data_IF_712669787550
#
_entry.id   IF_712669787550
#
_cell.length_a   1.000
_cell.length_b   1.000
_cell.length_c   1.000
_cell.angle_alpha   90.00
_cell.angle_beta   90.00
_cell.angle_gamma   90.00
#
_symmetry.space_group_name_H-M   'P 1'
#
loop_
_entity.id
_entity.type
_entity.pdbx_description
1 polymer ?
#
# COMPACT_ATOMS: atom_id res chain seq x y z
N UNK A 1 -0.22 -8.89 20.25
CA UNK A 1 -0.17 -9.23 18.93
C UNK A 1 -1.00 -8.17 18.39
N UNK A 2 -0.35 -7.22 17.64
CA UNK A 2 -0.81 -6.16 16.36
C UNK A 2 -1.59 -6.99 15.39
N UNK A 3 -2.83 -6.65 15.54
CA UNK A 3 -3.48 -7.28 14.25
C UNK A 3 -4.04 -6.81 13.29
N UNK A 4 -3.14 -7.35 12.25
CA UNK A 4 -2.90 -6.60 10.81
C UNK A 4 -4.24 -6.80 10.13
N UNK A 5 -5.32 -6.37 10.03
CA UNK A 5 -6.57 -6.86 9.57
C UNK A 5 -7.46 -5.38 9.01
N UNK A 6 -8.15 -5.51 8.12
CA UNK A 6 -9.06 -4.35 7.59
C UNK A 6 -9.42 -3.92 8.89
N UNK A 7 -10.29 -2.55 9.13
CA UNK A 7 -11.16 -2.11 9.85
C UNK A 7 -12.79 -2.74 9.64
N UNK A 8 -13.13 -3.32 10.50
CA UNK A 8 -14.80 -4.15 10.04
C UNK A 8 -15.88 -3.25 10.19
N UNK A 9 -16.07 -3.66 8.61
CA UNK A 9 -17.48 -2.86 8.35
C UNK A 9 -18.78 -2.45 8.80
N UNK A 10 -18.96 -3.32 9.70
CA UNK A 10 -20.31 -3.03 10.90
C UNK A 10 -19.76 -2.74 11.64
N UNK A 11 -18.43 -2.19 12.12
CA UNK A 11 -18.25 -1.09 12.99
C UNK A 11 -18.32 -0.32 12.38
N UNK A 12 -17.33 0.49 11.52
CA UNK A 12 -17.05 1.66 10.76
C UNK A 12 -17.51 1.25 9.06
N UNK A 13 -18.20 2.45 8.86
CA UNK A 13 -19.10 2.45 7.60
C UNK A 13 -17.54 2.77 6.61
N UNK A 14 -17.51 2.06 5.01
CA UNK A 14 -16.70 2.18 4.24
C UNK A 14 -15.99 3.61 4.26
N UNK A 15 -17.39 4.42 3.59
CA UNK A 15 -16.77 5.93 3.99
C UNK A 15 -16.24 6.89 4.76
N UNK A 16 -16.01 5.82 6.01
CA UNK A 16 -15.30 6.56 7.15
C UNK A 16 -13.82 6.31 7.15
N UNK A 17 -13.23 6.90 7.87
CA UNK A 17 -11.49 7.05 8.53
C UNK A 17 -10.53 7.50 7.28
N UNK A 18 -9.01 7.12 7.92
CA UNK A 18 -8.10 7.48 7.12
C UNK A 18 -8.52 6.42 5.80
N UNK A 19 -8.09 6.63 4.50
CA UNK A 19 -7.96 5.77 3.44
C UNK A 19 -6.62 4.87 3.14
N UNK A 20 -6.44 4.38 3.87
CA UNK A 20 -5.36 3.03 3.56
C UNK A 20 -6.19 1.96 2.56
N UNK A 21 -4.76 1.66 2.16
CA UNK A 21 -5.29 0.09 1.22
C UNK A 21 -5.88 -0.73 1.73
N UNK A 22 -7.48 -0.84 1.64
CA UNK A 22 -8.34 -2.22 1.87
C UNK A 22 -8.87 -1.92 3.41
N UNK A 23 -8.43 -0.65 3.66
CA UNK A 23 -8.81 0.08 5.12
C UNK A 23 -8.00 -0.86 6.31
N UNK A 24 -6.99 -1.23 5.31
CA UNK A 24 -5.55 -2.50 6.35
C UNK A 24 -4.80 -0.95 7.39
N UNK A 25 -4.31 -1.62 8.38
CA UNK A 25 -3.66 -0.41 8.95
C UNK A 25 -2.29 0.15 8.38
N UNK A 26 -2.37 1.28 8.91
CA UNK A 26 -0.71 2.12 8.08
C UNK A 26 0.40 1.55 9.30
N UNK A 27 1.52 0.94 8.71
CA UNK A 27 2.19 0.09 9.36
C UNK A 27 3.59 0.49 8.66
N UNK A 28 4.86 1.28 8.69
CA UNK A 28 6.05 1.63 8.39
C UNK A 28 7.39 0.79 8.96
N UNK A 29 7.32 -0.01 9.67
CA UNK A 29 8.42 -1.48 10.08
C UNK A 29 8.28 -2.45 9.55
N UNK A 30 8.83 -3.05 8.04
CA UNK A 30 8.97 -3.75 7.33
C UNK A 30 8.59 -5.04 7.36
N UNK A 31 9.51 -4.95 9.03
CA UNK A 31 10.28 -6.67 9.46
C UNK A 31 8.90 -6.72 10.63
N UNK A 32 7.85 -6.52 11.20
CA UNK A 32 6.64 -7.13 11.13
C UNK A 32 5.69 -7.50 10.41
N UNK A 33 6.22 -7.20 8.99
CA UNK A 33 5.19 -8.02 7.68
C UNK A 33 5.53 -9.11 7.17
N UNK A 34 4.79 -9.52 6.67
CA UNK A 34 4.74 -10.61 5.41
C UNK A 34 4.82 -10.29 4.25
N UNK A 35 3.87 -9.33 4.12
CA UNK A 35 3.60 -8.38 2.96
C UNK A 35 3.37 -6.72 3.29
N UNK A 36 4.26 -6.30 2.76
CA UNK A 36 4.43 -4.52 2.43
C UNK A 36 3.49 -3.80 1.37
N UNK A 37 2.24 -3.45 1.53
CA UNK A 37 1.62 -2.64 0.10
C UNK A 37 1.93 -1.11 -0.15
N UNK A 38 2.95 -1.16 -0.82
CA UNK A 38 3.73 0.19 -1.11
C UNK A 38 3.17 0.90 -1.91
N UNK A 39 2.97 2.20 -2.14
CA UNK A 39 2.39 3.11 -3.33
C UNK A 39 4.19 3.93 -3.78
N UNK A 40 4.37 4.02 -5.25
CA UNK A 40 5.19 5.05 -5.67
C UNK A 40 4.35 6.13 -6.29
N UNK A 41 4.18 7.12 -5.57
CA UNK A 41 3.63 8.35 -6.33
C UNK A 41 4.50 9.01 -7.50
N UNK A 42 4.59 8.15 -8.61
CA UNK A 42 5.87 8.80 -9.66
C UNK A 42 5.03 8.91 -11.38
N UNK A 43 5.20 9.94 -11.87
CA UNK A 43 5.03 10.13 -13.36
C UNK A 43 5.70 10.58 -14.00
N UNK A 44 7.16 11.30 -13.82
CA UNK A 44 8.55 11.83 -14.28
C UNK A 44 8.94 10.94 -15.74
N UNK A 45 8.85 10.06 -15.92
CA UNK A 45 8.66 9.35 -17.40
C UNK A 45 8.22 9.42 -18.33
N UNK A 46 7.08 10.01 -17.99
CA UNK A 46 5.51 9.82 -18.92
C UNK A 46 6.44 10.94 -20.06
N UNK A 47 6.29 10.34 -21.42
CA UNK A 47 5.83 11.33 -22.63
C UNK A 47 4.97 12.03 -23.11
N UNK A 48 3.93 11.89 -22.92
CA UNK A 48 2.48 12.69 -23.49
C UNK A 48 1.25 12.55 -22.36
N UNK A 49 0.67 12.03 -21.53
CA UNK A 49 -0.17 12.71 -20.80
C UNK A 49 0.57 11.90 -19.24
N UNK A 50 0.70 13.55 -18.48
CA UNK A 50 1.10 12.52 -16.88
C UNK A 50 -0.40 13.04 -16.32
N UNK A 51 0.08 12.33 -14.76
CA UNK A 51 -1.15 11.98 -13.60
C UNK A 51 -1.00 10.83 -12.98
N UNK A 52 -0.30 9.66 -13.26
CA UNK A 52 -0.19 8.88 -12.77
C UNK A 52 0.40 8.94 -11.31
N UNK A 53 0.98 9.71 -11.18
CA UNK A 53 1.56 10.28 -9.63
C UNK A 53 0.32 10.54 -8.28
N UNK A 54 -0.96 10.50 -9.06
CA UNK A 54 -2.10 10.52 -8.02
C UNK A 54 -2.58 8.90 -7.94
N UNK A 55 -2.24 8.10 -8.78
CA UNK A 55 -2.52 7.06 -9.08
C UNK A 55 -2.50 6.27 -7.68
N UNK A 56 -1.99 6.20 -6.72
CA UNK A 56 -2.05 5.09 -5.49
C UNK A 56 -2.94 5.89 -4.31
N UNK A 57 -3.14 7.31 -4.34
CA UNK A 57 -4.23 7.73 -3.51
C UNK A 57 -5.21 7.12 -3.93
N UNK A 58 -5.93 7.20 -5.27
CA UNK A 58 -7.04 7.30 -5.46
C UNK A 58 -7.48 5.59 -5.71
N UNK A 59 -6.35 4.69 -5.65
CA UNK A 59 -6.49 3.08 -5.65
C UNK A 59 -6.89 2.90 -4.44
N UNK A 60 -5.95 3.53 -3.10
CA UNK A 60 -6.66 3.35 -1.60
C UNK A 60 -8.18 3.82 -1.48
N UNK A 61 -8.24 5.33 -1.76
CA UNK A 61 -9.53 5.41 -1.74
C UNK A 61 -10.78 4.02 -2.09
N UNK A 62 -10.28 3.94 -3.77
CA UNK A 62 -11.61 2.90 -4.54
C UNK A 62 -11.53 1.45 -3.72
N UNK A 63 -10.37 1.32 -3.09
CA UNK A 63 -9.82 0.12 -2.37
C UNK A 63 -11.08 -0.30 -0.94
N UNK A 64 -11.65 0.30 -0.34
CA UNK A 64 -12.83 0.26 0.41
C UNK A 64 -13.67 -0.53 0.30
N UNK A 65 -14.55 -0.84 -0.64
CA UNK A 65 -15.41 -1.81 -1.01
C UNK A 65 -15.11 -2.99 -1.11
N UNK A 66 -13.75 -3.20 -1.22
CA UNK A 66 -12.82 -4.80 -1.45
C UNK A 66 -13.20 -5.48 -0.10
N UNK A 67 -13.97 -6.50 -0.24
CA UNK A 67 -13.45 -7.87 1.11
C UNK A 67 -12.46 -8.50 1.58
N UNK A 68 -12.26 -9.12 2.81
CA UNK A 68 -11.43 -10.13 3.03
C UNK A 68 -11.06 -11.35 2.96
N UNK A 69 -12.04 -11.62 2.18
CA UNK A 69 -12.14 -12.56 1.56
C UNK A 69 -12.61 -13.18 0.36
N UNK A 70 -12.04 -14.10 -0.64
CA UNK A 70 -11.76 -14.28 -1.92
C UNK A 70 -12.98 -15.45 -2.11
N UNK A 71 -14.07 -15.45 -3.00
CA UNK A 71 -15.42 -16.37 -3.03
C UNK A 71 -14.79 -18.12 -4.01
N UNK A 72 -14.12 -17.54 -4.79
CA UNK A 72 -13.76 -18.44 -5.92
C UNK A 72 -12.74 -19.57 -5.16
N UNK A 73 -11.26 -18.78 -5.00
CA UNK A 73 -9.79 -19.76 -4.38
C UNK A 73 -10.24 -19.64 -2.74
N UNK A 74 -11.15 -19.15 -2.13
CA UNK A 74 -11.77 -19.56 -0.85
C UNK A 74 -10.49 -19.27 0.10
N UNK A 75 -10.20 -17.95 -0.25
CA UNK A 75 -8.69 -17.50 1.03
C UNK A 75 -9.22 -16.39 1.75
N UNK A 76 -8.89 -16.17 2.60
CA UNK A 76 -8.60 -15.13 3.39
C UNK A 76 -6.94 -14.63 4.23
N UNK A 77 -6.78 -13.89 2.77
CA UNK A 77 -5.11 -13.40 3.01
C UNK A 77 -4.82 -12.71 4.25
N UNK A 78 -5.87 -12.01 4.66
CA UNK A 78 -5.20 -11.48 6.09
C UNK A 78 -5.39 -12.11 7.46
N UNK A 79 -6.26 -13.04 7.29
CA UNK A 79 -6.25 -13.96 8.37
C UNK A 79 -4.57 -15.03 8.35
N UNK A 80 -3.67 -15.19 7.12
CA UNK A 80 -2.83 -16.17 7.63
C UNK A 80 -1.25 -15.15 7.30
N UNK A 81 -1.22 -14.09 6.89
CA UNK A 81 -0.48 -12.83 6.23
C UNK A 81 -0.44 -11.80 7.38
N UNK A 82 0.58 -10.82 7.79
CA UNK A 82 0.78 -9.87 8.56
C UNK A 82 0.54 -8.47 7.12
N UNK A 83 -0.52 -8.48 7.14
CA UNK A 83 -0.59 -7.18 5.91
C UNK A 83 -0.43 -6.21 6.06
N UNK A 84 0.07 -4.58 5.66
CA UNK A 84 -0.37 -3.30 5.99
C UNK A 84 -0.10 -2.64 5.22
N UNK A 85 -0.57 -1.36 5.33
CA UNK A 85 -0.41 -0.63 3.76
C UNK A 85 1.35 0.26 4.84
N UNK A 86 1.87 0.42 3.73
CA UNK A 86 3.73 0.40 4.17
C UNK A 86 3.37 2.14 3.93
N UNK A 87 2.52 2.78 2.88
CA UNK A 87 2.65 4.08 2.39
C UNK A 87 3.11 4.27 1.00
N UNK A 88 3.55 5.65 1.06
CA UNK A 88 4.56 5.70 -0.13
C UNK A 88 5.90 6.13 0.26
N UNK A 89 6.51 5.83 -0.99
CA UNK A 89 7.76 6.42 -1.27
C UNK A 89 8.71 7.26 -1.95
N UNK A 90 8.71 8.58 -0.84
CA UNK A 90 8.82 9.77 -0.97
C UNK A 90 10.28 9.75 -1.53
N UNK A 91 9.68 9.98 -3.54
CA UNK A 91 10.53 10.35 -3.92
C UNK A 91 11.35 11.92 -4.37
N UNK A 92 11.99 11.83 -5.44
CA UNK A 92 11.93 13.31 -6.21
C UNK A 92 11.20 13.67 -7.02
N UNK A 93 10.25 14.52 -7.34
CA UNK A 93 9.58 15.34 -8.22
C UNK A 93 10.34 15.83 -9.18
N UNK A 94 11.96 15.98 -9.12
CA UNK A 94 12.31 17.10 -10.34
C UNK A 94 13.68 16.11 -10.88
N UNK A 95 14.25 15.38 -10.02
CA UNK A 95 15.26 14.42 -10.52
C UNK A 95 14.70 13.01 -10.95
N UNK A 96 14.73 12.57 -12.21
CA UNK A 96 14.38 11.00 -12.40
C UNK A 96 15.45 10.09 -11.69
N UNK A 97 16.70 10.68 -12.07
CA UNK A 97 17.48 9.41 -11.52
C UNK A 97 18.03 9.41 -10.05
N UNK A 98 17.37 10.23 -9.37
CA UNK A 98 16.96 10.44 -7.60
C UNK A 98 16.14 9.88 -7.17
N UNK A 99 15.14 9.83 -8.45
CA UNK A 99 13.80 9.28 -7.58
C UNK A 99 14.23 7.78 -7.99
N UNK A 100 14.81 7.18 -9.08
CA UNK A 100 15.05 5.55 -9.26
C UNK A 100 16.06 5.24 -7.83
N UNK A 101 17.05 6.47 -7.53
CA UNK A 101 17.87 6.09 -6.58
C UNK A 101 17.39 5.63 -5.39
N UNK A 102 16.35 6.62 -5.00
CA UNK A 102 15.20 6.38 -3.68
C UNK A 102 14.91 5.25 -3.67
N UNK A 103 13.87 4.80 -5.02
CA UNK A 103 13.13 3.99 -5.09
C UNK A 103 13.49 2.84 -4.87
N UNK A 104 15.00 2.17 -5.44
CA UNK A 104 15.58 1.35 -5.15
C UNK A 104 16.09 1.11 -3.69
N UNK A 105 16.22 1.95 -3.61
CA UNK A 105 16.94 1.70 -1.70
C UNK A 105 16.10 1.15 -1.12
N UNK A 106 14.34 2.31 -1.03
CA UNK A 106 13.92 1.80 -0.01
C UNK A 106 13.09 0.30 0.14
N UNK A 107 12.58 0.52 -1.53
CA UNK A 107 12.44 -1.38 -1.79
C UNK A 107 13.35 -2.68 -1.29
N UNK A 108 14.97 -2.49 -1.70
CA UNK A 108 15.59 -3.14 -1.10
C UNK A 108 15.23 -3.31 0.41
N UNK A 109 15.58 -2.18 0.98
CA UNK A 109 15.42 -1.86 2.52
C UNK A 109 14.15 -2.92 3.32
N UNK A 110 12.59 -3.07 2.57
CA UNK A 110 11.54 -3.80 2.89
C UNK A 110 11.83 -5.16 2.78
N UNK A 111 12.67 -5.56 0.68
CA UNK A 111 12.95 -6.73 0.75
C UNK A 111 13.70 -7.44 1.84
N UNK A 112 14.84 -6.76 2.16
CA UNK A 112 16.00 -6.98 3.26
C UNK A 112 15.38 -7.70 4.67
N UNK A 113 14.07 -7.06 4.91
CA UNK A 113 13.16 -7.47 5.95
C UNK A 113 12.41 -8.53 6.09
N UNK A 114 12.24 -9.16 4.53
CA UNK A 114 11.89 -10.50 4.33
C UNK A 114 9.86 -10.07 4.23
N UNK A 115 9.91 -8.84 4.20
CA UNK A 115 8.38 -8.49 3.50
C UNK A 115 8.11 -8.39 2.14
#
# INVERSE_FOLDING_TARGET
MREFRPIDAFRSPRFAQVPTFMRLPYHRDPRDLDVALVGIPYDGGTSYRSGARFGPREIRVQSAMIRPWHPVLQVAPFERLRVADYGDIDISPVSIERTYEIIEKEVAEILAAGA
#
